data_IF_848652153170
#
_entry.id   IF_848652153170
#
_cell.length_a   1.000
_cell.length_b   1.000
_cell.length_c   1.000
_cell.angle_alpha   90.00
_cell.angle_beta   90.00
_cell.angle_gamma   90.00
#
_symmetry.space_group_name_H-M   'P 1'
#
loop_
_entity.id
_entity.type
_entity.pdbx_description
1 polymer ?
#
# COMPACT_ATOMS: atom_id res chain seq x y z
N UNK A 1 -43.89 23.20 28.41
CA UNK A 1 -42.82 23.28 27.82
C UNK A 1 -41.95 22.52 27.95
N UNK A 2 -41.89 21.21 27.13
CA UNK A 2 -40.40 20.20 27.31
C UNK A 2 -39.77 20.76 25.82
N UNK A 3 -39.13 20.42 26.00
CA UNK A 3 -37.81 20.54 24.50
C UNK A 3 -37.49 18.92 24.43
N UNK A 4 -37.71 18.64 23.85
CA UNK A 4 -37.19 17.20 23.54
C UNK A 4 -35.62 17.48 22.78
N UNK A 5 -34.45 16.57 23.37
CA UNK A 5 -33.30 17.48 22.27
C UNK A 5 -33.13 15.79 21.65
N UNK A 6 -33.13 15.73 20.31
CA UNK A 6 -32.89 15.28 19.48
C UNK A 6 -31.66 14.69 19.13
N UNK A 7 -30.98 13.89 19.78
CA UNK A 7 -29.62 13.42 19.45
C UNK A 7 -29.83 12.70 17.87
N UNK A 8 -29.10 13.75 17.46
CA UNK A 8 -28.50 12.62 15.54
C UNK A 8 -27.61 12.16 16.02
N UNK A 9 -27.79 10.64 15.46
CA UNK A 9 -26.82 9.74 15.38
C UNK A 9 -26.38 10.22 14.38
N UNK A 10 -25.24 10.40 14.07
CA UNK A 10 -24.01 10.35 12.64
C UNK A 10 -23.51 9.20 12.53
N UNK A 11 -24.41 8.39 11.30
CA UNK A 11 -24.14 7.68 10.75
C UNK A 11 -22.61 8.09 9.83
N UNK A 12 -21.56 7.42 10.00
CA UNK A 12 -20.54 7.79 9.22
C UNK A 12 -20.55 6.68 7.59
N UNK A 13 -20.27 7.69 6.98
CA UNK A 13 -20.47 7.48 5.16
C UNK A 13 -19.16 6.71 4.92
N UNK A 14 -19.57 5.54 4.27
CA UNK A 14 -18.19 4.99 4.12
C UNK A 14 -17.35 5.55 3.31
N UNK A 15 -17.15 6.25 2.78
CA UNK A 15 -16.29 7.29 1.87
C UNK A 15 -15.29 7.91 3.08
N UNK A 16 -15.46 7.87 4.06
CA UNK A 16 -14.32 8.30 5.51
C UNK A 16 -13.71 6.96 6.16
N UNK A 17 -14.19 5.57 5.68
CA UNK A 17 -13.62 4.54 6.02
C UNK A 17 -12.43 4.01 5.08
N UNK A 18 -13.03 4.14 3.64
CA UNK A 18 -11.95 4.14 2.47
C UNK A 18 -10.90 5.36 2.26
N UNK A 19 -11.45 6.38 3.45
CA UNK A 19 -10.09 7.65 2.95
C UNK A 19 -8.92 7.13 4.26
N UNK A 20 -9.26 6.43 5.64
CA UNK A 20 -8.54 6.15 6.52
C UNK A 20 -7.48 4.88 5.78
N UNK A 21 -7.63 4.37 4.74
CA UNK A 21 -7.06 3.66 4.26
C UNK A 21 -5.72 4.06 3.19
N UNK A 22 -5.95 5.34 3.01
CA UNK A 22 -5.00 5.96 1.85
C UNK A 22 -3.75 6.56 2.98
N UNK A 23 -2.64 6.84 1.98
CA UNK A 23 -1.32 7.50 2.20
C UNK A 23 -0.75 7.94 1.21
N UNK A 24 0.26 8.35 1.50
CA UNK A 24 1.44 8.71 0.01
C UNK A 24 2.54 7.68 0.36
N UNK A 25 3.88 7.61 -0.85
CA UNK A 25 4.76 7.72 -0.38
C UNK A 25 5.39 7.81 -1.79
N UNK A 26 6.50 8.18 -1.34
CA UNK A 26 7.98 9.06 -2.53
C UNK A 26 8.72 7.82 -2.50
N UNK A 27 8.74 7.26 -3.93
CA UNK A 27 9.92 6.76 -4.59
C UNK A 27 11.41 7.59 -5.16
N UNK A 28 12.45 6.80 -4.41
CA UNK A 28 13.48 7.39 -4.87
C UNK A 28 13.97 6.46 -5.40
N UNK A 29 15.20 7.17 -6.79
CA UNK A 29 15.74 5.90 -7.18
C UNK A 29 17.95 6.16 -7.28
N UNK A 30 18.47 5.23 -7.07
CA UNK A 30 19.87 5.35 -7.53
C UNK A 30 20.19 6.05 -8.38
N UNK A 31 21.55 6.31 -8.98
CA UNK A 31 21.52 6.72 -10.58
C UNK A 31 22.01 5.80 -11.54
N UNK A 32 22.09 4.50 -11.03
CA UNK A 32 22.01 3.26 -11.79
C UNK A 32 20.64 3.17 -12.22
N UNK A 33 19.58 2.79 -11.47
CA UNK A 33 18.11 2.85 -11.75
C UNK A 33 17.48 3.60 -12.65
N UNK A 34 17.47 4.71 -12.05
CA UNK A 34 17.17 5.88 -12.81
C UNK A 34 17.76 5.83 -14.25
N UNK A 35 18.95 5.67 -14.83
CA UNK A 35 19.46 6.11 -16.11
C UNK A 35 19.29 4.44 -16.56
N UNK A 36 18.98 3.50 -16.34
CA UNK A 36 18.29 2.34 -16.93
C UNK A 36 16.93 2.17 -17.05
N UNK A 37 16.40 2.95 -16.12
CA UNK A 37 14.55 2.92 -16.66
C UNK A 37 14.60 4.23 -17.72
N UNK A 38 15.26 4.81 -17.70
CA UNK A 38 15.41 6.19 -18.64
C UNK A 38 15.86 5.80 -20.31
N UNK A 39 17.06 4.87 -20.24
CA UNK A 39 17.30 3.74 -21.16
C UNK A 39 16.28 3.01 -21.82
N UNK A 40 15.50 2.65 -21.10
CA UNK A 40 14.65 1.67 -21.30
C UNK A 40 12.90 1.92 -21.65
N UNK A 41 13.18 3.67 -21.49
CA UNK A 41 11.59 4.42 -21.28
C UNK A 41 10.47 3.48 -20.75
N UNK A 42 11.34 2.43 -19.33
CA UNK A 42 10.61 2.11 -18.50
C UNK A 42 9.73 2.93 -17.28
N UNK A 43 8.40 2.36 -16.95
CA UNK A 43 8.07 3.28 -15.80
C UNK A 43 8.11 2.22 -14.63
N UNK A 44 7.60 3.20 -13.27
CA UNK A 44 7.29 2.29 -12.37
C UNK A 44 6.25 1.97 -11.36
N UNK A 45 5.93 0.73 -11.05
CA UNK A 45 5.02 0.64 -10.57
C UNK A 45 4.46 0.23 -8.73
N UNK A 46 3.84 1.09 -8.49
CA UNK A 46 3.71 0.64 -6.65
C UNK A 46 2.24 0.06 -6.47
N UNK A 47 2.35 -1.12 -5.80
CA UNK A 47 1.55 -1.77 -5.90
C UNK A 47 1.18 -1.96 -3.88
N UNK A 48 0.10 -1.52 -3.37
CA UNK A 48 -0.76 -2.06 -2.31
C UNK A 48 -1.61 -3.73 -1.96
N UNK A 49 -1.09 -4.41 -0.59
CA UNK A 49 -1.64 -5.22 -0.48
C UNK A 49 -2.42 -4.76 0.91
N UNK A 50 -3.54 -5.11 1.07
CA UNK A 50 -4.50 -4.90 2.34
C UNK A 50 -4.80 -5.75 3.35
N UNK A 51 -4.56 -6.56 4.63
CA UNK A 51 -4.72 -7.75 5.18
C UNK A 51 -4.46 -7.52 6.39
N UNK A 52 -4.71 -8.60 7.50
CA UNK A 52 -4.84 -8.44 8.73
C UNK A 52 -4.98 -9.84 9.73
N UNK A 53 -4.97 -10.46 10.77
CA UNK A 53 -5.23 -11.68 11.51
C UNK A 53 -6.79 -11.85 11.38
N UNK A 54 -7.77 -13.15 11.16
CA UNK A 54 -8.97 -12.92 11.59
C UNK A 54 -9.70 -13.34 12.96
N UNK A 55 -10.65 -12.61 13.29
CA UNK A 55 -11.25 -12.69 14.63
C UNK A 55 -11.71 -14.74 14.14
N UNK A 56 -11.83 -14.94 15.32
CA UNK A 56 -12.15 -16.75 15.36
C UNK A 56 -13.06 -17.27 14.42
N UNK A 57 -14.28 -15.83 14.39
CA UNK A 57 -15.81 -16.18 13.81
C UNK A 57 -15.38 -16.26 11.99
N UNK A 58 -13.94 -15.91 11.61
CA UNK A 58 -13.65 -15.26 10.09
C UNK A 58 -12.75 -16.09 9.96
N UNK A 59 -12.08 -17.15 10.80
CA UNK A 59 -11.00 -18.04 10.45
C UNK A 59 -10.66 -18.70 9.17
N UNK A 60 -12.17 -19.13 8.60
CA UNK A 60 -12.64 -19.98 7.46
C UNK A 60 -12.28 -19.16 5.70
N UNK A 61 -11.93 -18.09 5.88
CA UNK A 61 -11.73 -16.49 5.24
C UNK A 61 -9.94 -16.25 4.98
N UNK A 62 -9.42 -17.09 6.14
CA UNK A 62 -7.80 -16.86 6.20
C UNK A 62 -7.29 -17.05 4.95
N UNK A 63 -5.88 -17.00 4.56
CA UNK A 63 -5.11 -17.57 3.26
C UNK A 63 -4.02 -18.61 3.97
N UNK A 64 -3.31 -19.29 3.16
CA UNK A 64 -2.07 -20.05 3.67
C UNK A 64 -1.46 -19.61 4.34
N UNK A 65 -1.27 -18.46 5.02
CA UNK A 65 -0.62 -18.08 6.29
C UNK A 65 -1.44 -17.66 7.04
N UNK A 66 -2.42 -17.95 7.18
CA UNK A 66 -3.80 -17.35 8.47
C UNK A 66 -4.12 -16.19 8.33
N UNK A 67 -3.67 -15.42 7.13
CA UNK A 67 -4.43 -13.55 7.66
C UNK A 67 -5.31 -13.50 6.21
N UNK A 68 -6.90 -12.60 6.62
CA UNK A 68 -7.57 -12.31 6.02
C UNK A 68 -7.18 -11.15 4.81
N UNK A 69 -6.88 -11.01 3.16
CA UNK A 69 -6.66 -10.39 2.35
C UNK A 69 -8.44 -9.23 2.50
N UNK A 70 -8.00 -8.10 2.61
CA UNK A 70 -9.23 -7.42 3.13
C UNK A 70 -9.13 -6.26 1.40
N UNK A 71 -8.35 -7.19 0.66
CA UNK A 71 -8.49 -6.35 -0.60
C UNK A 71 -8.54 -7.46 -2.15
N UNK A 72 -10.16 -7.38 -2.60
CA UNK A 72 -9.86 -8.22 -3.45
C UNK A 72 -8.87 -8.86 -4.47
N UNK A 73 -8.14 -7.49 -4.74
CA UNK A 73 -6.56 -7.58 -5.61
C UNK A 73 -5.94 -5.90 -5.29
N UNK A 74 -4.35 -6.31 -5.96
CA UNK A 74 -3.79 -5.13 -5.20
C UNK A 74 -4.58 -3.60 -5.95
N UNK A 75 -4.01 -2.89 -5.04
CA UNK A 75 -3.97 -1.81 -5.52
C UNK A 75 -2.55 -0.90 -6.28
N UNK A 76 -2.97 -0.68 -7.79
CA UNK A 76 -1.69 -0.65 -8.25
C UNK A 76 -1.38 1.00 -8.70
N UNK A 77 -0.43 1.80 -8.44
CA UNK A 77 -0.41 3.11 -8.97
C UNK A 77 0.96 3.17 -10.22
N UNK A 78 0.26 3.50 -11.40
CA UNK A 78 1.43 3.59 -11.75
C UNK A 78 2.59 4.91 -12.08
N UNK A 79 3.86 5.62 -11.90
CA UNK A 79 4.57 6.54 -11.70
C UNK A 79 5.85 6.71 -13.00
N UNK A 80 5.84 7.58 -13.48
CA UNK A 80 7.19 7.58 -14.46
C UNK A 80 8.57 7.24 -13.71
N UNK A 81 9.60 6.53 -15.08
CA UNK A 81 10.56 5.76 -14.03
C UNK A 81 11.63 6.71 -13.92
N UNK A 82 11.70 7.56 -13.33
CA UNK A 82 12.28 8.67 -12.60
C UNK A 82 11.89 8.77 -11.41
N UNK A 83 10.61 8.00 -10.64
CA UNK A 83 10.48 7.83 -9.45
C UNK A 83 9.47 9.29 -9.25
N UNK A 84 9.25 9.64 -7.82
CA UNK A 84 8.50 10.65 -7.24
C UNK A 84 7.18 10.39 -6.51
N UNK A 85 6.75 11.19 -6.23
CA UNK A 85 5.74 10.51 -5.15
C UNK A 85 4.26 10.77 -5.64
N UNK A 86 3.86 9.62 -4.95
CA UNK A 86 2.33 9.18 -5.30
C UNK A 86 1.26 8.77 -4.27
N UNK A 87 0.60 8.76 -4.28
CA UNK A 87 -0.90 8.60 -3.64
C UNK A 87 -1.27 7.20 -3.67
N UNK A 88 -1.53 6.06 -2.17
CA UNK A 88 -2.14 4.98 -2.65
C UNK A 88 -3.66 5.47 -1.80
N UNK A 89 -4.88 5.27 -2.65
CA UNK A 89 -6.25 5.47 -2.21
C UNK A 89 -6.72 4.64 -0.59
N UNK A 90 -6.39 3.38 -0.97
CA UNK A 90 -7.33 2.75 -0.13
C UNK A 90 -8.11 2.11 -1.25
N UNK A 91 -8.57 2.31 -2.27
CA UNK A 91 -9.32 2.20 -3.43
C UNK A 91 -10.15 0.78 -3.33
N UNK A 92 -9.09 -0.05 -3.33
CA UNK A 92 -9.39 -1.45 -3.36
C UNK A 92 -9.69 -2.31 -2.38
N UNK A 93 -10.14 -1.45 -1.14
CA UNK A 93 -10.23 -2.09 0.36
C UNK A 93 -11.46 -2.36 0.04
N UNK A 94 -12.22 -3.63 0.50
CA UNK A 94 -13.70 -4.00 0.81
C UNK A 94 -14.08 -3.79 2.43
N UNK A 95 -14.52 -2.93 2.82
CA UNK A 95 -14.65 -2.61 3.88
C UNK A 95 -15.56 -3.57 4.81
N UNK A 96 -16.33 -4.52 4.18
CA UNK A 96 -16.91 -5.37 4.89
C UNK A 96 -15.76 -6.80 5.24
N UNK A 97 -15.20 -6.83 4.79
CA UNK A 97 -13.61 -7.82 4.95
C UNK A 97 -13.10 -7.10 6.40
N UNK A 98 -12.63 -5.88 6.45
CA UNK A 98 -12.71 -5.07 7.69
C UNK A 98 -13.06 -5.41 9.22
N UNK A 99 -14.58 -6.09 9.29
CA UNK A 99 -15.14 -6.37 9.71
C UNK A 99 -14.78 -7.81 10.13
N UNK A 100 -14.18 -8.42 9.61
CA UNK A 100 -13.55 -9.81 9.86
C UNK A 100 -12.38 -9.67 10.65
N UNK A 101 -11.52 -8.72 10.73
CA UNK A 101 -9.93 -8.43 11.05
C UNK A 101 -10.34 -8.52 12.48
N UNK A 102 -9.55 -9.25 13.51
CA UNK A 102 -9.28 -9.28 15.00
C UNK A 102 -8.39 -7.78 15.46
N UNK A 103 -7.58 -6.99 14.97
CA UNK A 103 -7.59 -6.09 14.91
C UNK A 103 -7.06 -4.83 13.96
N UNK A 104 -6.35 -3.63 14.23
CA UNK A 104 -6.27 -3.05 12.52
C UNK A 104 -5.63 -3.41 11.31
N UNK A 105 -6.14 -2.91 10.27
CA UNK A 105 -5.89 -3.54 9.23
C UNK A 105 -4.33 -3.06 8.92
N UNK A 106 -3.57 -4.23 8.06
CA UNK A 106 -2.33 -3.96 7.29
C UNK A 106 -2.08 -3.48 6.44
N UNK A 107 -0.92 -3.26 5.73
CA UNK A 107 -0.60 -2.98 3.99
C UNK A 107 0.75 -3.49 4.04
N UNK A 108 0.72 -4.39 2.89
CA UNK A 108 1.97 -4.43 2.47
C UNK A 108 2.59 -3.90 0.84
N UNK A 109 3.34 -2.89 0.96
CA UNK A 109 3.65 -2.04 -0.16
C UNK A 109 5.18 -2.84 -0.97
N UNK A 110 4.95 -2.72 -2.46
CA UNK A 110 5.89 -3.08 -2.62
C UNK A 110 5.97 -1.73 -4.04
N UNK A 111 7.19 -2.10 -4.65
CA UNK A 111 8.02 -1.70 -5.92
C UNK A 111 8.65 -2.16 -6.84
N UNK A 112 8.03 -1.93 -8.23
CA UNK A 112 8.80 -2.56 -9.39
C UNK A 112 8.84 -1.70 -10.64
N UNK A 113 9.84 -2.17 -11.32
CA UNK A 113 9.59 -2.04 -12.90
C UNK A 113 8.62 -2.24 -13.43
N UNK A 114 7.68 -1.20 -14.39
CA UNK A 114 6.14 -1.44 -14.80
C UNK A 114 6.25 -2.46 -15.55
N UNK A 115 7.76 -3.08 -16.86
CA UNK A 115 7.82 -3.97 -17.41
C UNK A 115 7.04 -4.01 -18.13
N UNK A 116 7.33 -2.47 -18.98
CA UNK A 116 6.73 -2.11 -20.40
C UNK A 116 7.61 -2.55 -21.43
N UNK A 117 8.84 -2.45 -21.27
CA UNK A 117 10.19 -2.74 -22.09
C UNK A 117 10.90 -4.14 -21.66
N UNK A 118 10.71 -4.33 -20.25
CA UNK A 118 11.61 -5.78 -19.73
C UNK A 118 10.78 -6.42 -19.48
N UNK A 119 10.51 -8.11 -19.50
CA UNK A 119 9.55 -9.12 -18.76
C UNK A 119 9.81 -9.04 -17.35
N UNK A 120 10.87 -8.68 -16.71
CA UNK A 120 11.50 -8.58 -15.67
C UNK A 120 11.58 -7.68 -14.57
N UNK A 121 11.12 -7.66 -13.52
CA UNK A 121 11.34 -6.44 -12.13
C UNK A 121 13.34 -5.85 -12.47
N UNK A 122 13.14 -5.04 -12.31
CA UNK A 122 14.57 -4.51 -12.82
C UNK A 122 14.91 -3.27 -11.30
N UNK A 123 13.99 -3.89 -10.13
CA UNK A 123 14.29 -2.62 -9.31
C UNK A 123 14.04 -3.80 -7.90
N UNK A 124 15.25 -3.57 -6.80
CA UNK A 124 15.11 -3.72 -5.36
C UNK A 124 14.82 -2.48 -4.85
N UNK A 125 13.57 -2.63 -4.14
CA UNK A 125 13.20 -1.21 -3.21
C UNK A 125 12.87 -1.69 -1.65
N UNK A 126 13.54 -0.56 -1.00
CA UNK A 126 12.40 -0.47 0.49
C UNK A 126 10.65 -1.06 0.41
N UNK A 127 10.21 -1.56 1.04
CA UNK A 127 9.16 -1.82 0.96
C UNK A 127 8.39 -1.65 2.47
N UNK A 128 6.93 -1.58 2.58
CA UNK A 128 6.01 -1.25 3.61
C UNK A 128 5.73 -2.38 4.16
N UNK A 129 5.51 -2.91 5.47
CA UNK A 129 4.96 -4.04 5.57
C UNK A 129 4.15 -3.85 7.19
N UNK A 130 3.09 -3.28 7.49
CA UNK A 130 3.09 -2.56 9.01
C UNK A 130 1.30 -2.31 8.72
N UNK A 131 1.30 -1.33 9.93
CA UNK A 131 -0.34 -0.82 10.28
C UNK A 131 -0.17 -0.20 9.97
N UNK A 132 -1.55 -0.25 8.60
CA UNK A 132 -2.12 1.67 8.08
C UNK A 132 -1.68 2.70 8.64
N UNK A 133 -2.09 2.71 10.37
CA UNK A 133 -2.39 3.61 11.26
C UNK A 133 -1.27 4.69 11.12
N UNK A 134 0.33 3.33 10.92
CA UNK A 134 1.60 3.95 11.23
C UNK A 134 2.07 4.38 10.20
N UNK A 135 2.01 3.52 8.90
CA UNK A 135 2.33 4.21 7.60
C UNK A 135 1.42 5.75 7.31
N UNK A 136 0.29 5.51 7.73
CA UNK A 136 -0.19 7.56 7.45
C UNK A 136 0.50 8.36 8.39
N UNK A 137 0.92 7.92 9.76
CA UNK A 137 1.70 8.93 10.16
C UNK A 137 2.97 9.20 10.37
N UNK A 138 3.72 8.26 9.25
CA UNK A 138 4.95 8.64 8.44
C UNK A 138 4.90 9.24 7.30
N UNK A 139 3.75 9.27 6.91
CA UNK A 139 3.76 9.54 4.71
C UNK A 139 4.08 11.15 4.69
N UNK A 140 4.93 11.69 3.75
CA UNK A 140 5.17 10.41 2.52
C UNK A 140 6.18 9.50 3.13
N UNK A 141 6.13 7.96 3.09
CA UNK A 141 6.84 7.09 3.11
C UNK A 141 8.20 6.72 2.06
N UNK A 142 9.15 7.14 2.31
CA UNK A 142 10.07 6.95 1.46
C UNK A 142 10.59 5.79 1.07
N UNK A 143 10.73 5.42 0.34
CA UNK A 143 11.02 4.20 -0.60
C UNK A 143 12.13 4.23 -1.24
N UNK A 144 13.09 4.07 -1.13
CA UNK A 144 14.74 3.93 -1.91
C UNK A 144 13.79 2.06 -3.00
N UNK A 145 14.64 2.77 -4.14
CA UNK A 145 14.79 1.82 -5.10
C UNK A 145 16.57 1.84 -5.68
N UNK A 146 17.19 0.21 -6.21
CA UNK A 146 17.76 0.23 -6.63
C UNK A 146 17.95 -0.58 -7.72
N UNK A 147 18.43 -0.50 -8.77
CA UNK A 147 18.94 -1.60 -9.43
C UNK A 147 19.42 -3.29 -9.13
N UNK A 148 18.54 -3.97 -9.31
CA UNK A 148 18.72 -5.60 -8.63
C UNK A 148 20.62 -5.74 -9.20
N UNK A 149 20.94 -5.33 -10.40
CA UNK A 149 22.46 -5.58 -11.12
C UNK A 149 23.22 -4.50 -10.40
N UNK A 150 22.73 -3.83 -9.41
CA UNK A 150 23.81 -3.12 -9.11
C UNK A 150 24.39 -3.35 -7.58
N UNK A 151 25.93 -3.15 -7.08
CA UNK A 151 26.31 -2.71 -6.21
C UNK A 151 25.37 -1.86 -4.93
N UNK A 152 24.05 -3.14 -4.07
CA UNK A 152 23.41 -2.16 -3.41
C UNK A 152 23.22 -2.22 -1.85
N UNK A 153 23.08 -0.90 -0.56
CA UNK A 153 22.71 -1.54 1.10
C UNK A 153 21.69 -2.85 0.76
N UNK A 154 21.52 -3.47 1.41
CA UNK A 154 20.09 -3.95 1.77
C UNK A 154 18.60 -3.40 1.72
N UNK A 155 17.63 -3.42 1.26
CA UNK A 155 16.71 -2.79 1.41
C UNK A 155 15.98 -3.17 2.37
N UNK A 156 14.93 -1.92 2.78
CA UNK A 156 14.87 -1.98 4.44
C UNK A 156 13.20 -1.82 4.42
N UNK A 157 12.46 -2.79 5.02
CA UNK A 157 11.19 -2.55 5.53
C UNK A 157 10.83 -1.21 5.93
N UNK A 158 9.74 -0.51 5.66
CA UNK A 158 9.58 1.05 5.72
C UNK A 158 8.68 0.73 6.89
N UNK A 159 8.26 1.46 7.81
CA UNK A 159 6.46 1.73 9.04
C UNK A 159 5.38 1.66 8.12
#
# INVERSE_FOLDING_TARGET
MAIAASAMLACATPAMAQGAMGFDVEVTLSRAAAAKLAAQKEGIVVFASYYGDPKRSAEKHANEIGQISVSPKDETVEIPGSGGRTHIAGATVDTRRLGWLSGPARVNVNVASARKSDPDNLLDCDFIDGAVADVRKTAPVMLHCYLIAEDHPDTRMKP
#
